data_IF_754830469303
#
_entry.id   IF_754830469303
#
_cell.length_a   1.000
_cell.length_b   1.000
_cell.length_c   1.000
_cell.angle_alpha   90.00
_cell.angle_beta   90.00
_cell.angle_gamma   90.00
#
_symmetry.space_group_name_H-M   'P 1'
#
loop_
_entity.id
_entity.type
_entity.pdbx_description
1 polymer ?
#
# COMPACT_ATOMS: atom_id res chain seq x y z
N UNK A 1 -7.40 5.30 19.81
CA UNK A 1 -7.30 5.38 18.31
C UNK A 1 -6.82 4.39 17.40
N UNK A 2 -7.06 3.39 17.22
CA UNK A 2 -6.80 1.94 16.38
C UNK A 2 -6.38 2.24 15.18
N UNK A 3 -4.90 2.07 14.62
CA UNK A 3 -4.45 1.88 13.33
C UNK A 3 -4.07 0.29 12.46
N UNK A 4 -5.13 0.52 11.77
CA UNK A 4 -5.15 -0.92 10.71
C UNK A 4 -4.00 -0.73 9.65
N UNK A 5 -3.63 -1.95 9.17
CA UNK A 5 -3.11 -1.85 7.76
C UNK A 5 -4.12 -2.68 6.99
N UNK A 6 -4.36 -1.83 5.78
CA UNK A 6 -5.58 -2.71 4.56
C UNK A 6 -3.86 -3.47 3.14
N UNK A 7 -3.51 -4.53 3.22
CA UNK A 7 -2.95 -5.33 2.60
C UNK A 7 -3.53 -6.35 1.49
N UNK A 8 -2.54 -6.52 0.95
CA UNK A 8 -3.25 -7.61 -0.20
C UNK A 8 -2.50 -7.91 -1.37
N UNK A 9 -2.52 -8.74 -2.06
CA UNK A 9 -2.25 -8.77 -3.61
C UNK A 9 -2.09 -8.19 -4.19
N UNK A 10 -1.59 -7.59 -6.40
CA UNK A 10 -2.34 -7.29 -6.98
C UNK A 10 -3.75 -7.89 -7.10
N UNK A 11 -4.53 -7.25 -7.52
CA UNK A 11 -6.27 -7.48 -7.97
C UNK A 11 -6.81 -7.96 -6.85
N UNK A 12 -6.29 -8.27 -5.73
CA UNK A 12 -7.19 -8.51 -4.10
C UNK A 12 -7.89 -7.97 -4.24
N UNK A 13 -8.61 -6.61 -4.37
CA UNK A 13 -9.60 -5.62 -4.06
C UNK A 13 -9.18 -4.91 -3.11
N UNK A 14 -7.98 -4.55 -2.76
CA UNK A 14 -7.42 -3.36 -1.20
C UNK A 14 -8.17 -1.82 -1.43
N UNK A 15 -8.31 -1.50 -2.63
CA UNK A 15 -9.09 0.00 -2.73
C UNK A 15 -10.80 -0.10 -3.06
N UNK A 16 -11.18 -1.28 -3.26
CA UNK A 16 -12.51 -1.36 -3.00
C UNK A 16 -13.01 -1.34 -1.43
N UNK A 17 -12.07 -2.27 -0.85
CA UNK A 17 -12.06 -2.49 0.55
C UNK A 17 -11.88 -1.21 1.18
N UNK A 18 -10.69 -0.32 1.23
CA UNK A 18 -10.43 0.79 1.26
C UNK A 18 -11.21 2.11 1.16
N UNK A 19 -12.24 1.87 0.42
CA UNK A 19 -13.33 2.98 -0.44
C UNK A 19 -14.35 2.61 0.72
N UNK A 20 -14.85 1.42 1.02
CA UNK A 20 -15.77 0.69 1.87
C UNK A 20 -15.83 1.40 3.66
N UNK A 21 -14.59 1.26 3.71
CA UNK A 21 -14.00 1.89 4.82
C UNK A 21 -14.27 3.25 5.18
N UNK A 22 -13.86 3.88 4.02
CA UNK A 22 -13.87 5.27 4.16
C UNK A 22 -15.58 6.13 3.91
N UNK A 23 -16.12 5.08 3.90
CA UNK A 23 -17.78 5.75 3.33
C UNK A 23 -18.07 5.34 4.64
N UNK A 24 -17.78 4.38 5.41
CA UNK A 24 -17.99 3.95 6.88
C UNK A 24 -17.30 5.04 8.13
N UNK A 25 -16.48 5.97 7.30
CA UNK A 25 -16.02 7.20 8.37
C UNK A 25 -14.17 7.06 8.69
N UNK A 26 -13.73 5.93 8.33
CA UNK A 26 -12.57 5.77 8.52
C UNK A 26 -11.25 6.21 7.79
N UNK A 27 -10.58 7.25 8.27
CA UNK A 27 -9.88 7.59 6.86
C UNK A 27 -8.85 6.59 6.80
N UNK A 28 -8.41 6.65 5.43
CA UNK A 28 -7.19 5.52 4.55
C UNK A 28 -6.09 6.52 4.26
N UNK A 29 -4.97 6.27 4.89
CA UNK A 29 -3.46 6.48 4.30
C UNK A 29 -3.32 6.01 2.82
N UNK A 30 -3.26 6.36 1.78
CA UNK A 30 -2.83 5.60 0.60
C UNK A 30 -1.65 5.96 0.47
N UNK A 31 0.12 4.31 0.78
CA UNK A 31 0.99 4.37 0.86
C UNK A 31 1.43 5.19 -0.66
N UNK A 32 1.13 4.24 -2.03
CA UNK A 32 1.10 4.60 -2.99
C UNK A 32 1.04 5.98 -3.78
N UNK A 33 -0.24 6.84 -3.20
CA UNK A 33 -0.34 8.28 -3.16
C UNK A 33 0.16 9.27 -2.66
N UNK A 34 0.71 8.55 -1.57
CA UNK A 34 1.43 10.16 -0.64
C UNK A 34 3.14 9.71 -0.71
N UNK A 35 3.47 8.40 -1.65
CA UNK A 35 4.76 8.23 -1.83
C UNK A 35 5.14 9.03 -3.15
N UNK A 36 4.41 8.99 -4.06
CA UNK A 36 4.55 9.85 -5.37
C UNK A 36 4.24 11.30 -4.55
N UNK A 37 3.08 11.61 -3.58
CA UNK A 37 3.00 13.10 -3.14
C UNK A 37 4.39 13.72 -2.87
N UNK A 38 4.85 12.58 -1.99
CA UNK A 38 6.05 12.95 -1.03
C UNK A 38 7.37 13.23 -1.86
N UNK A 39 7.49 12.57 -2.89
CA UNK A 39 8.48 12.86 -3.76
C UNK A 39 8.97 13.91 -4.58
N UNK A 40 7.61 14.66 -4.62
CA UNK A 40 7.29 16.18 -5.02
C UNK A 40 7.69 17.12 -4.36
N UNK A 41 7.08 16.64 -3.24
CA UNK A 41 6.85 17.71 -1.84
C UNK A 41 8.20 17.93 -0.78
N UNK A 42 8.79 16.44 -0.20
CA UNK A 42 9.73 16.58 0.53
C UNK A 42 10.97 17.05 -0.17
N UNK A 43 11.62 17.75 0.47
CA UNK A 43 12.77 18.05 0.15
C UNK A 43 13.92 17.16 0.58
N UNK A 44 14.00 16.56 1.63
CA UNK A 44 15.05 15.64 1.79
C UNK A 44 14.74 14.58 1.05
N UNK A 45 13.85 13.83 0.28
CA UNK A 45 13.48 13.23 -0.84
C UNK A 45 14.08 13.58 -2.07
N UNK A 46 13.91 14.86 -2.16
CA UNK A 46 14.31 15.64 -3.07
C UNK A 46 16.13 15.41 -3.51
N UNK A 47 16.33 16.07 -2.08
CA UNK A 47 17.70 16.14 -2.18
C UNK A 47 18.77 14.36 -2.54
N UNK A 48 17.80 13.77 -1.72
CA UNK A 48 18.62 12.04 -1.99
C UNK A 48 18.03 11.11 -3.13
N UNK A 49 17.36 11.92 -4.00
CA UNK A 49 16.89 11.26 -5.30
C UNK A 49 18.09 11.82 -6.10
N UNK A 50 18.25 13.64 -6.26
CA UNK A 50 19.41 14.16 -7.12
C UNK A 50 20.87 13.22 -7.04
N UNK A 51 20.77 12.94 -5.53
CA UNK A 51 22.35 12.41 -4.82
C UNK A 51 22.36 11.00 -5.76
N UNK A 52 21.41 10.48 -6.02
CA UNK A 52 21.60 8.65 -6.62
C UNK A 52 21.11 8.90 -8.48
N UNK A 53 20.99 9.71 -8.65
CA UNK A 53 20.08 9.74 -10.28
C UNK A 53 20.85 10.96 -10.81
N UNK A 54 21.37 11.87 -10.31
CA UNK A 54 22.00 13.44 -10.75
C UNK A 54 20.68 14.25 -10.88
N UNK A 55 21.24 15.18 -11.30
CA UNK A 55 20.46 16.71 -11.22
C UNK A 55 19.39 16.76 -12.24
N UNK A 56 19.38 15.86 -13.32
CA UNK A 56 18.50 15.53 -13.97
C UNK A 56 17.06 14.55 -13.83
N UNK A 57 17.45 14.30 -12.33
CA UNK A 57 16.10 13.65 -11.42
C UNK A 57 14.63 14.46 -11.05
N UNK A 58 15.20 15.96 -11.24
CA UNK A 58 14.12 16.76 -11.17
C UNK A 58 13.88 18.15 -12.33
N UNK A 59 13.54 18.55 -13.27
CA UNK A 59 13.91 19.00 -14.14
C UNK A 59 12.69 20.26 -14.09
N UNK A 60 12.76 21.54 -13.73
CA UNK A 60 11.70 22.33 -13.36
C UNK A 60 11.19 22.23 -12.39
N UNK A 61 11.40 21.67 -11.20
CA UNK A 61 11.50 21.46 -9.98
C UNK A 61 9.97 20.54 -9.49
N UNK A 62 10.23 19.73 -11.09
CA UNK A 62 8.76 18.21 -11.17
C UNK A 62 10.08 16.86 -11.48
N UNK A 63 9.81 16.04 -10.79
CA UNK A 63 10.19 14.59 -10.88
C UNK A 63 10.14 13.95 -11.99
N UNK A 64 11.55 13.88 -12.41
CA UNK A 64 11.76 13.18 -14.22
C UNK A 64 11.20 11.68 -14.00
N UNK A 65 9.77 11.48 -14.37
CA UNK A 65 9.37 10.00 -14.03
C UNK A 65 9.98 9.25 -14.95
N UNK A 66 10.45 9.60 -16.22
CA UNK A 66 11.22 8.84 -17.05
C UNK A 66 12.55 8.27 -16.71
N UNK A 67 13.06 8.99 -15.67
CA UNK A 67 14.54 8.62 -15.20
C UNK A 67 14.47 7.83 -14.64
N UNK A 68 13.50 8.22 -13.67
CA UNK A 68 13.12 7.08 -12.38
C UNK A 68 12.89 5.77 -13.08
N UNK A 69 11.78 5.45 -13.91
CA UNK A 69 11.68 4.42 -14.22
C UNK A 69 12.55 3.96 -15.11
N UNK A 70 13.53 4.42 -15.82
CA UNK A 70 14.79 3.53 -16.44
C UNK A 70 15.63 3.30 -15.60
N UNK A 71 16.23 3.95 -14.24
CA UNK A 71 16.71 3.65 -13.47
C UNK A 71 16.19 2.54 -12.79
N UNK A 72 14.91 2.30 -12.36
CA UNK A 72 14.30 0.87 -11.79
C UNK A 72 14.30 -0.04 -12.44
N UNK A 73 14.20 0.23 -13.65
CA UNK A 73 14.02 -1.16 -14.55
C UNK A 73 15.40 -1.64 -14.85
N UNK A 74 16.73 -0.37 -15.04
CA UNK A 74 17.80 -1.29 -15.37
C UNK A 74 18.79 -2.22 -14.39
N UNK A 75 18.02 -2.21 -13.22
CA UNK A 75 18.73 -3.09 -12.68
C UNK A 75 18.00 -4.18 -11.38
N UNK A 76 18.08 -4.83 -10.79
CA UNK A 76 17.19 -5.54 -9.56
C UNK A 76 16.85 -4.87 -8.57
N UNK A 77 18.20 -4.54 -7.81
CA UNK A 77 18.48 -3.61 -7.30
C UNK A 77 18.25 -2.25 -6.48
N UNK A 78 17.82 -1.63 -7.89
CA UNK A 78 17.66 -0.21 -7.91
C UNK A 78 16.25 0.36 -7.56
N UNK A 79 15.09 -0.69 -7.10
CA UNK A 79 13.67 -0.63 -6.74
C UNK A 79 14.12 -0.62 -4.62
N UNK A 80 15.10 -0.99 -4.43
CA UNK A 80 15.73 -1.14 -3.47
C UNK A 80 16.10 0.01 -2.58
N UNK A 81 17.18 0.60 -3.88
CA UNK A 81 17.80 1.81 -3.38
C UNK A 81 16.92 3.10 -3.36
N UNK A 82 15.94 2.92 -4.39
CA UNK A 82 14.60 4.01 -4.25
C UNK A 82 14.08 4.26 -2.88
N UNK A 83 13.45 2.99 -2.50
CA UNK A 83 12.60 2.47 -0.97
C UNK A 83 13.20 2.72 -0.36
N UNK A 84 14.86 2.53 0.37
CA UNK A 84 15.33 3.05 1.12
C UNK A 84 15.42 4.45 1.27
N UNK A 85 14.96 5.55 0.58
CA UNK A 85 14.95 6.79 0.59
C UNK A 85 13.38 7.20 0.55
N UNK A 86 12.68 6.77 -0.03
CA UNK A 86 11.14 7.05 0.28
C UNK A 86 10.19 6.81 1.32
N UNK A 87 10.73 5.12 1.46
CA UNK A 87 9.34 4.38 2.93
C UNK A 87 9.91 5.40 3.98
N UNK A 88 11.52 5.57 4.77
CA UNK A 88 11.35 6.53 6.13
C UNK A 88 10.40 7.54 6.29
N UNK A 89 10.76 8.33 5.10
CA UNK A 89 9.99 9.23 4.93
C UNK A 89 8.54 9.56 4.84
N UNK A 90 7.96 8.14 4.23
CA UNK A 90 6.70 7.54 4.01
C UNK A 90 5.89 7.31 5.63
N UNK A 91 6.59 6.35 6.21
CA UNK A 91 6.74 5.74 7.27
C UNK A 91 6.03 7.15 8.81
N UNK A 92 7.36 8.58 8.23
CA UNK A 92 6.98 9.60 8.91
C UNK A 92 6.06 10.46 8.58
N UNK A 93 5.64 10.37 7.35
CA UNK A 93 4.87 11.27 6.88
C UNK A 93 3.19 10.50 8.07
N UNK A 94 3.16 8.88 7.38
CA UNK A 94 2.24 8.51 8.12
C UNK A 94 1.68 8.62 9.52
N UNK A 95 2.97 8.83 10.42
CA UNK A 95 2.73 9.05 11.91
C UNK A 95 2.26 10.44 12.22
N UNK A 96 2.67 11.50 11.15
CA UNK A 96 1.90 12.82 11.35
C UNK A 96 0.54 12.82 10.65
N UNK A 97 -0.05 12.46 9.82
CA UNK A 97 -1.18 11.75 9.44
C UNK A 97 -2.47 11.46 10.41
N UNK A 98 -1.83 10.35 11.14
CA UNK A 98 -2.13 9.86 12.44
C UNK A 98 -2.72 10.69 13.32
N UNK A 99 -1.61 11.36 13.96
CA UNK A 99 -1.82 13.13 14.90
C UNK A 99 -2.77 13.86 14.52
N UNK A 100 -2.87 13.77 13.30
CA UNK A 100 -3.92 15.23 12.55
C UNK A 100 -5.18 14.14 12.38
N UNK A 101 -5.63 13.01 12.84
CA UNK A 101 -6.69 12.29 12.61
C UNK A 101 -6.95 11.36 13.89
N UNK A 102 -6.43 11.80 15.52
CA UNK A 102 -6.17 11.25 16.35
C UNK A 102 -7.71 11.42 17.35
N UNK A 103 -8.84 12.53 16.42
CA UNK A 103 -10.32 12.19 17.02
C UNK A 103 -10.82 10.94 16.30
N UNK A 104 -10.54 10.03 15.27
CA UNK A 104 -10.95 9.29 15.40
C UNK A 104 -10.66 8.02 15.98
N UNK A 105 -11.56 7.12 16.17
CA UNK A 105 -11.71 5.99 16.91
C UNK A 105 -10.42 4.98 15.81
N UNK A 106 -10.90 4.56 14.63
CA UNK A 106 -9.90 3.86 13.83
C UNK A 106 -9.25 4.76 12.49
N UNK A 107 -8.55 4.46 12.10
CA UNK A 107 -7.53 4.93 10.54
C UNK A 107 -7.31 3.35 10.31
N UNK A 108 -7.14 4.03 8.60
CA UNK A 108 -6.30 3.07 8.27
C UNK A 108 -5.00 3.25 7.14
N UNK A 109 -4.35 2.47 6.60
CA UNK A 109 -3.21 2.70 5.76
C UNK A 109 -3.45 1.39 5.15
N UNK A 110 -3.93 2.01 3.25
CA UNK A 110 -3.15 0.96 2.14
C UNK A 110 -2.37 0.86 1.85
N UNK A 111 -1.55 -0.56 1.62
CA UNK A 111 -0.53 -0.70 1.58
C UNK A 111 -0.22 -2.02 0.76
N UNK A 112 0.34 -2.28 -0.41
CA UNK A 112 0.48 -3.43 -1.20
C UNK A 112 1.48 -4.71 -0.56
N UNK A 113 2.51 -3.24 -0.41
CA UNK A 113 3.92 -4.32 -0.35
C UNK A 113 4.52 -4.14 1.13
N UNK A 114 3.60 -4.03 1.88
CA UNK A 114 3.14 -4.10 3.41
C UNK A 114 4.44 -4.34 4.39
N UNK A 115 4.43 -5.77 4.56
CA UNK A 115 5.73 -6.31 4.62
C UNK A 115 6.82 -6.93 4.24
N UNK A 116 6.69 -6.44 2.83
CA UNK A 116 8.16 -6.15 2.13
C UNK A 116 8.81 -4.74 2.60
N UNK A 117 8.34 -4.17 2.92
CA UNK A 117 8.46 -2.72 3.38
C UNK A 117 8.37 -2.38 5.17
N UNK A 118 8.51 -3.40 5.39
CA UNK A 118 8.24 -3.27 6.82
C UNK A 118 7.58 -1.90 7.55
N UNK A 119 6.25 -1.96 7.00
CA UNK A 119 5.40 -0.88 7.59
C UNK A 119 4.20 -1.62 8.81
N UNK A 120 4.33 -2.96 8.92
CA UNK A 120 3.52 -3.40 10.07
C UNK A 120 3.89 -3.20 11.04
N UNK A 121 5.26 -2.72 11.42
CA UNK A 121 5.87 -2.42 12.56
C UNK A 121 5.44 -0.60 13.33
N UNK A 122 4.30 -0.19 12.31
CA UNK A 122 3.47 1.17 12.27
C UNK A 122 2.43 0.98 12.88
N UNK A 123 1.51 0.20 12.60
CA UNK A 123 0.12 -0.55 13.00
C UNK A 123 -0.06 -0.77 13.82
N UNK A 124 -1.44 -1.45 14.80
CA UNK A 124 -1.42 -1.86 15.49
C UNK A 124 -1.86 -3.09 15.36
N UNK A 125 -2.83 -3.25 13.65
CA UNK A 125 -3.52 -4.71 13.24
C UNK A 125 -3.54 -4.19 11.75
N UNK A 126 -3.19 -5.96 10.99
CA UNK A 126 -3.20 -5.84 9.94
C UNK A 126 -4.40 -6.39 9.08
N UNK A 127 -4.48 -6.09 8.15
CA UNK A 127 -5.95 -7.32 7.60
C UNK A 127 -5.38 -7.24 6.21
N UNK A 128 -5.66 -8.43 5.75
CA UNK A 128 -5.37 -9.27 4.41
C UNK A 128 -6.90 -8.89 3.63
N UNK A 129 -6.35 -8.62 2.80
CA UNK A 129 -7.62 -8.29 1.48
C UNK A 129 -7.14 -9.23 0.64
N UNK A 130 -8.18 -10.73 0.77
CA UNK A 130 -8.07 -11.71 0.18
C UNK A 130 -8.74 -12.23 -1.04
N UNK A 131 -8.17 -12.94 -2.31
CA UNK A 131 -9.23 -12.96 -3.58
C UNK A 131 -8.04 -14.54 -4.00
N UNK A 132 -8.87 -15.62 -4.65
CA UNK A 132 -7.87 -16.06 -5.63
C UNK A 132 -6.71 -15.65 -6.56
N UNK A 133 -6.17 -16.53 -6.62
CA UNK A 133 -5.13 -15.90 -8.00
C UNK A 133 -5.50 -15.44 -9.27
N UNK A 134 -6.51 -16.57 -9.59
CA UNK A 134 -7.22 -16.53 -10.63
C UNK A 134 -8.16 -15.20 -11.18
N UNK A 135 -8.71 -15.15 -10.13
CA UNK A 135 -9.84 -14.05 -9.99
C UNK A 135 -8.46 -12.43 -9.96
N UNK A 136 -7.45 -12.61 -9.04
CA UNK A 136 -6.62 -11.43 -9.24
C UNK A 136 -6.42 -11.02 -10.39
N UNK A 137 -5.77 -11.84 -11.13
CA UNK A 137 -5.70 -11.44 -12.74
C UNK A 137 -6.16 -11.42 -13.75
N UNK A 138 -7.53 -11.99 -13.35
CA UNK A 138 -8.36 -11.36 -14.30
C UNK A 138 -8.56 -9.93 -13.78
N UNK A 139 -9.10 -9.54 -13.05
CA UNK A 139 -9.67 -8.23 -12.36
C UNK A 139 -8.26 -7.43 -12.43
N UNK A 140 -6.76 -7.87 -12.69
CA UNK A 140 -5.71 -6.49 -13.18
C UNK A 140 -5.57 -6.39 -14.51
N UNK A 141 -5.85 -7.44 -14.96
CA UNK A 141 -6.47 -7.36 -16.66
C UNK A 141 -6.62 -6.80 -17.00
N UNK A 142 -7.96 -6.43 -16.58
CA UNK A 142 -8.94 -5.53 -17.14
C UNK A 142 -8.94 -4.32 -16.58
N UNK A 143 -8.28 -4.21 -15.47
CA UNK A 143 -7.93 -2.57 -15.03
C UNK A 143 -7.31 -2.09 -15.37
N UNK A 144 -5.69 -2.52 -15.83
CA UNK A 144 -4.54 -2.02 -16.43
C UNK A 144 -4.43 -2.21 -17.83
N UNK A 145 -5.74 -3.34 -18.53
CA UNK A 145 -4.90 -3.33 -19.61
C UNK A 145 -4.04 -4.05 -19.96
N UNK A 146 -3.31 -4.76 -19.32
CA UNK A 146 -1.75 -5.41 -19.41
C UNK A 146 -2.40 -7.01 -19.78
N UNK A 147 -1.65 -7.84 -20.10
CA UNK A 147 -1.41 -9.31 -20.72
C UNK A 147 -1.23 -10.22 -19.13
N UNK A 148 -1.54 -11.37 -19.47
CA UNK A 148 -1.72 -12.12 -18.31
C UNK A 148 -0.20 -12.38 -17.68
N UNK A 149 0.47 -12.53 -18.56
CA UNK A 149 2.29 -12.40 -18.40
C UNK A 149 2.55 -11.62 -17.75
N UNK A 150 2.45 -10.24 -18.07
CA UNK A 150 2.61 -9.14 -17.28
C UNK A 150 1.92 -8.88 -15.86
N UNK A 151 1.06 -9.22 -15.65
CA UNK A 151 0.36 -9.18 -14.42
C UNK A 151 1.08 -10.80 -13.53
N UNK A 152 0.87 -11.65 -13.84
CA UNK A 152 2.10 -12.82 -13.46
C UNK A 152 3.22 -12.42 -12.40
N UNK A 153 4.17 -11.54 -13.87
CA UNK A 153 5.48 -10.78 -13.52
C UNK A 153 5.35 -10.11 -11.93
N UNK A 154 4.21 -8.94 -11.90
CA UNK A 154 4.02 -8.54 -11.24
C UNK A 154 3.74 -9.11 -9.82
N UNK A 155 2.55 -9.97 -9.90
CA UNK A 155 2.25 -11.13 -8.68
C UNK A 155 3.96 -11.63 -8.14
N UNK A 156 4.59 -12.16 -8.76
CA UNK A 156 5.90 -12.64 -8.61
C UNK A 156 6.74 -11.88 -7.84
N UNK A 157 6.72 -10.31 -8.08
CA UNK A 157 7.89 -9.70 -7.54
C UNK A 157 7.22 -9.14 -6.28
N UNK A 158 5.77 -9.50 -5.56
CA UNK A 158 5.45 -9.29 -4.40
C UNK A 158 5.84 -10.84 -3.63
N UNK A 159 5.74 -10.66 -2.15
CA UNK A 159 5.56 -11.90 -0.84
C UNK A 159 4.34 -12.43 -1.69
N UNK A 160 4.47 -13.88 -1.73
CA UNK A 160 3.38 -15.07 -1.83
C UNK A 160 2.08 -14.79 -0.58
N UNK A 161 0.80 -15.09 -1.33
CA UNK A 161 -0.07 -14.09 -0.53
C UNK A 161 -0.78 -15.06 0.81
N UNK A 162 0.06 -16.43 0.49
CA UNK A 162 -0.32 -17.35 1.48
C UNK A 162 0.65 -16.64 3.42
N UNK A 163 1.86 -16.45 2.56
CA UNK A 163 2.62 -15.39 3.25
C UNK A 163 1.99 -14.67 3.89
N UNK A 164 1.73 -13.86 3.33
CA UNK A 164 0.82 -12.33 3.85
C UNK A 164 -0.20 -12.39 4.22
N UNK A 165 -1.22 -13.51 4.25
CA UNK A 165 -1.93 -14.11 5.52
C UNK A 165 -1.73 -14.89 6.48
N UNK A 166 -0.70 -15.90 6.67
CA UNK A 166 -0.52 -15.84 7.79
C UNK A 166 0.30 -15.20 8.63
N UNK A 167 1.07 -13.82 8.32
CA UNK A 167 1.35 -12.76 9.02
C UNK A 167 -0.09 -11.79 9.20
N UNK A 168 -0.89 -11.71 8.95
CA UNK A 168 -2.16 -10.36 8.93
C UNK A 168 -2.91 -11.61 10.29
N UNK A 169 -3.57 -10.17 10.91
CA UNK A 169 -4.15 -10.58 12.07
C UNK A 169 -5.78 -10.71 11.68
N UNK A 170 -6.33 -10.50 10.23
CA UNK A 170 -7.57 -10.34 9.81
C UNK A 170 -7.62 -10.63 8.27
N UNK A 171 -8.78 -11.28 7.97
CA UNK A 171 -8.67 -11.73 6.70
C UNK A 171 -9.94 -11.32 6.19
N UNK A 172 -10.04 -10.44 4.94
CA UNK A 172 -11.51 -10.01 4.00
C UNK A 172 -10.98 -10.33 2.73
N UNK A 173 -12.36 -12.02 2.65
CA UNK A 173 -12.46 -12.14 1.14
C UNK A 173 -13.64 -11.50 0.26
N UNK A 174 -12.99 -11.20 -1.00
CA UNK A 174 -13.58 -10.69 -2.13
C UNK A 174 -13.50 -11.41 -3.32
N UNK A 175 -13.34 -12.45 -3.25
CA UNK A 175 -14.29 -14.02 -4.29
C UNK A 175 -15.58 -14.05 -4.37
N UNK A 176 -16.63 -13.15 -3.62
CA UNK A 176 -17.95 -13.26 -3.56
C UNK A 176 -18.48 -14.28 -3.08
N UNK A 177 -17.61 -15.22 -2.50
CA UNK A 177 -18.36 -16.03 -1.14
C UNK A 177 -19.61 -15.46 -0.25
N UNK A 178 -18.71 -14.42 0.33
CA UNK A 178 -19.22 -13.71 1.35
C UNK A 178 -19.52 -12.31 1.27
N UNK A 179 -20.52 -11.29 1.89
CA UNK A 179 -20.49 -9.82 1.76
C UNK A 179 -19.58 -9.11 2.33
N UNK A 180 -18.86 -8.32 1.50
CA UNK A 180 -17.37 -7.59 1.76
C UNK A 180 -18.28 -6.65 3.30
N UNK A 181 -19.13 -6.28 2.93
CA UNK A 181 -19.85 -5.39 3.86
C UNK A 181 -20.24 -5.98 5.21
N UNK A 182 -20.61 -7.17 5.64
CA UNK A 182 -20.82 -7.82 6.54
C UNK A 182 -19.77 -8.14 7.30
N UNK A 183 -18.67 -8.74 6.43
CA UNK A 183 -17.26 -9.33 6.79
C UNK A 183 -16.39 -7.68 7.57
N UNK A 184 -16.70 -6.93 6.80
CA UNK A 184 -15.97 -5.61 7.49
C UNK A 184 -16.84 -4.69 8.76
N UNK A 185 -18.26 -5.37 8.86
CA UNK A 185 -18.90 -4.92 10.02
C UNK A 185 -18.61 -5.72 11.11
N UNK A 186 -18.37 -7.35 11.31
CA UNK A 186 -17.61 -7.63 11.89
C UNK A 186 -16.31 -7.49 12.80
N UNK A 187 -15.41 -7.41 11.47
CA UNK A 187 -13.93 -6.95 11.20
C UNK A 187 -14.09 -5.98 12.80
N UNK A 188 -14.46 -4.45 12.30
CA UNK A 188 -14.41 -3.38 12.98
C UNK A 188 -15.06 -3.39 14.23
N UNK A 189 -16.56 -4.00 14.64
CA UNK A 189 -16.81 -4.95 16.32
C UNK A 189 -15.36 -5.47 16.66
N UNK A 190 -15.43 -6.56 15.56
CA UNK A 190 -13.91 -7.03 16.79
C UNK A 190 -12.83 -6.14 17.20
N UNK A 191 -12.11 -5.47 16.41
CA UNK A 191 -10.64 -4.53 16.49
C UNK A 191 -11.50 -3.95 17.37
N UNK A 192 -12.64 -3.12 17.67
CA UNK A 192 -13.13 -2.34 18.82
C UNK A 192 -12.96 -3.14 20.12
N UNK A 193 -13.49 -4.86 20.06
CA UNK A 193 -13.46 -5.03 21.30
C UNK A 193 -12.22 -5.06 22.06
N UNK A 194 -11.54 -6.09 20.78
CA UNK A 194 -10.10 -6.56 21.97
C UNK A 194 -9.08 -5.38 22.07
N UNK A 195 -9.75 -4.04 21.63
CA UNK A 195 -8.69 -2.74 22.48
C UNK A 195 -9.43 -1.59 22.96
N UNK A 196 -10.32 -2.07 24.10
CA UNK A 196 -11.16 -1.70 24.62
C UNK A 196 -10.86 -2.20 26.36
#
# INVERSE_FOLDING_TARGET
MISIAITGGIGSGKSFVSNLLMKQGIPIYNTDDEAKRLMITDAGIRQDLIALLGEEAYLDGVLNKSLLASYLFSDAGNAARINAIVHPRVKADFHRWIEAHRDCEIVGMECAILFEAGFEDVVDAVVMVYAPEFLRVERAMLRDHATEAQIRARIAAQMNDEDKRERSDYVVYTDGSLSVDAQLAALIKQIKLENM
#
